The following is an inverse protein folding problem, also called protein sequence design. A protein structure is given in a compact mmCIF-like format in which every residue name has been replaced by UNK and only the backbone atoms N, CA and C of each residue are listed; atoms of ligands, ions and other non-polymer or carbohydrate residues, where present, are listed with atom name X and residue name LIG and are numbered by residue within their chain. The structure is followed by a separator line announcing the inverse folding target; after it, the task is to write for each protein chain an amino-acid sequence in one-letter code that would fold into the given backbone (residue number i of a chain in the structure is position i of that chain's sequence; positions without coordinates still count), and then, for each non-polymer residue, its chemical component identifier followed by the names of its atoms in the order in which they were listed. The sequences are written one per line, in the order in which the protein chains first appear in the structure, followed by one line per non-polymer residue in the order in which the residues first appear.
data_IF_886235436821
#
_entry.id   IF_886235436821
#
_cell.length_a   1.000
_cell.length_b   1.000
_cell.length_c   1.000
_cell.angle_alpha   90.00
_cell.angle_beta   90.00
_cell.angle_gamma   90.00
#
_symmetry.space_group_name_H-M   'P 1'
#
loop_
_entity.id
_entity.type
_entity.pdbx_description
1 polymer ?
#
# COMPACT_ATOMS: atom_id res chain seq x y z
N UNK A 1 15.82 -21.79 -11.68
CA UNK A 1 15.98 -19.68 -11.51
C UNK A 1 14.83 -19.33 -10.67
N UNK A 2 14.67 -19.12 -9.66
CA UNK A 2 13.56 -18.23 -9.30
C UNK A 2 13.79 -16.42 -10.05
N UNK A 3 12.77 -16.60 -10.76
CA UNK A 3 12.90 -14.97 -11.34
C UNK A 3 12.60 -13.73 -9.89
N UNK A 4 14.17 -12.86 -10.45
CA UNK A 4 14.80 -12.00 -9.37
C UNK A 4 13.69 -10.81 -10.01
N UNK A 5 12.39 -11.13 -10.83
CA UNK A 5 11.26 -9.82 -10.82
C UNK A 5 10.90 -9.37 -9.92
N UNK A 6 10.86 -8.28 -9.25
CA UNK A 6 9.53 -7.97 -8.58
C UNK A 6 8.29 -7.34 -9.11
N UNK A 7 7.56 -8.29 -9.13
CA UNK A 7 5.97 -8.19 -9.76
C UNK A 7 5.57 -6.95 -9.72
N UNK A 8 5.71 -6.07 -8.41
CA UNK A 8 5.32 -4.66 -7.84
C UNK A 8 6.49 -4.36 -6.94
N UNK A 9 6.63 -2.81 -6.56
CA UNK A 9 6.65 -2.14 -5.98
C UNK A 9 5.81 -1.71 -4.80
N UNK A 10 6.57 -2.00 -3.78
CA UNK A 10 5.51 -1.32 -2.15
C UNK A 10 5.65 0.40 -2.03
N UNK A 11 5.08 0.95 -2.05
CA UNK A 11 5.21 2.07 -1.77
C UNK A 11 4.95 2.88 0.10
N UNK A 12 5.97 3.08 0.62
CA UNK A 12 5.10 3.93 2.19
C UNK A 12 5.59 5.05 1.98
N UNK A 13 4.77 5.54 3.27
CA UNK A 13 5.46 6.90 3.29
C UNK A 13 5.40 7.05 5.15
N UNK A 14 6.22 7.74 5.47
CA UNK A 14 6.31 8.24 6.99
C UNK A 14 4.98 8.37 7.86
N UNK A 15 3.73 9.07 7.22
CA UNK A 15 2.55 9.15 7.95
C UNK A 15 2.01 7.80 8.06
N UNK A 16 1.69 6.64 6.69
CA UNK A 16 1.85 5.53 6.43
C UNK A 16 2.44 4.63 7.58
N UNK A 17 3.66 4.45 7.63
CA UNK A 17 4.39 3.85 8.85
C UNK A 17 3.95 3.92 10.36
N UNK A 18 4.15 5.41 10.28
CA UNK A 18 3.24 5.90 11.74
C UNK A 18 2.20 5.21 12.10
N UNK A 19 1.18 4.99 11.43
CA UNK A 19 -0.30 4.33 11.01
C UNK A 19 -0.01 2.83 11.94
N UNK A 20 0.97 2.29 10.30
CA UNK A 20 0.88 0.74 10.42
C UNK A 20 1.70 0.86 11.98
N UNK A 21 2.74 1.12 12.71
CA UNK A 21 3.16 0.89 14.02
C UNK A 21 1.88 0.82 15.01
N UNK A 22 1.30 2.29 14.85
CA UNK A 22 0.57 2.83 16.03
C UNK A 22 -0.57 1.54 16.35
N UNK A 23 -1.21 1.00 15.16
CA UNK A 23 -2.44 0.09 14.72
C UNK A 23 -1.50 -1.53 15.03
N UNK A 24 -0.61 -2.14 15.16
CA UNK A 24 -0.57 -2.94 15.29
C UNK A 24 0.05 -3.40 16.47
N UNK A 25 0.46 -1.98 17.17
CA UNK A 25 1.00 -2.25 19.14
C UNK A 25 -0.28 -2.40 19.84
N UNK A 26 -1.18 -1.75 19.06
CA UNK A 26 -2.47 -1.50 20.05
C UNK A 26 -3.05 -3.32 19.52
N UNK A 27 -2.88 -3.56 18.30
CA UNK A 27 -3.93 -4.60 17.74
C UNK A 27 -3.35 -5.87 18.25
N UNK A 28 -2.19 -6.23 18.03
CA UNK A 28 -1.36 -7.58 17.94
C UNK A 28 -0.91 -7.55 19.93
N UNK A 29 -1.28 -9.09 20.21
CA UNK A 29 -1.09 -9.37 21.60
C UNK A 29 0.02 -9.39 21.30
N UNK A 30 0.75 -9.19 23.17
CA UNK A 30 2.08 -9.08 23.75
C UNK A 30 3.00 -10.86 23.10
N UNK A 31 1.95 -11.77 23.04
CA UNK A 31 2.98 -12.78 22.74
C UNK A 31 3.23 -12.64 21.34
N UNK A 32 2.81 -11.67 20.63
CA UNK A 32 2.94 -12.05 19.15
C UNK A 32 3.80 -10.47 18.47
N UNK A 33 4.55 -9.75 19.54
CA UNK A 33 4.60 -8.72 19.00
C UNK A 33 6.21 -8.62 18.42
N UNK A 34 7.00 -9.91 18.87
CA UNK A 34 8.49 -10.12 18.00
C UNK A 34 8.03 -10.60 16.20
N UNK A 35 7.23 -11.28 16.46
CA UNK A 35 6.17 -11.53 14.93
C UNK A 35 6.09 -10.45 14.29
N UNK A 36 5.22 -9.48 15.11
CA UNK A 36 4.62 -8.19 14.15
C UNK A 36 5.82 -7.41 13.52
N UNK A 37 7.12 -7.07 15.34
CA UNK A 37 8.45 -6.52 14.69
C UNK A 37 9.19 -6.85 13.07
N UNK A 38 8.90 -8.05 13.17
CA UNK A 38 9.77 -8.77 11.70
C UNK A 38 9.08 -8.68 11.04
N UNK A 39 7.51 -9.17 10.59
CA UNK A 39 7.34 -8.42 9.77
C UNK A 39 7.03 -7.00 9.02
N UNK A 40 6.98 -6.04 10.52
CA UNK A 40 6.59 -4.57 10.05
C UNK A 40 8.23 -3.90 9.49
N UNK A 41 9.29 -4.68 9.79
CA UNK A 41 11.11 -4.10 9.30
C UNK A 41 10.85 -4.98 7.80
N UNK A 42 10.13 -6.07 7.55
CA UNK A 42 10.04 -6.68 6.20
C UNK A 42 9.46 -5.49 5.59
N UNK A 43 8.59 -5.24 5.60
CA UNK A 43 7.99 -3.98 4.84
C UNK A 43 8.46 -2.87 4.60
N UNK A 44 9.24 -2.49 5.58
CA UNK A 44 10.43 -1.58 5.85
C UNK A 44 11.36 -1.34 4.91
N UNK A 45 11.50 -2.51 4.80
CA UNK A 45 12.79 -2.81 3.91
C UNK A 45 12.74 -2.92 2.74
N UNK A 46 11.38 -3.41 2.33
CA UNK A 46 11.12 -3.78 0.84
C UNK A 46 10.55 -2.38 -0.02
N UNK A 47 9.95 -1.57 1.08
CA UNK A 47 9.18 -0.65 0.34
C UNK A 47 10.23 1.02 -0.31
N UNK A 48 9.90 0.85 -1.45
CA UNK A 48 10.67 2.51 -1.72
C UNK A 48 9.39 3.84 -1.24
N UNK A 49 10.08 4.71 -0.13
CA UNK A 49 9.85 5.33 0.73
C UNK A 49 9.90 6.68 -0.40
N UNK A 50 8.71 7.28 -0.14
CA UNK A 50 7.93 8.32 -0.59
C UNK A 50 7.95 9.25 0.33
N UNK A 51 8.25 10.73 0.06
CA UNK A 51 8.13 11.89 0.92
C UNK A 51 6.94 12.63 0.30
N UNK A 52 5.43 12.17 0.37
CA UNK A 52 4.47 13.04 0.00
C UNK A 52 4.40 14.63 0.23
N UNK A 53 4.31 15.37 -1.02
CA UNK A 53 4.43 16.87 -0.76
C UNK A 53 2.80 17.24 -1.12
N UNK A 54 1.91 16.71 -1.43
CA UNK A 54 0.59 16.61 -1.44
C UNK A 54 -0.44 16.52 -0.44
N UNK A 55 -1.23 17.99 -0.05
CA UNK A 55 -2.33 17.52 0.42
C UNK A 55 -3.56 17.29 0.16
N UNK A 56 -4.20 16.39 0.38
CA UNK A 56 -5.45 15.96 -0.34
C UNK A 56 -6.60 16.06 0.27
N UNK A 57 -7.80 16.18 0.47
CA UNK A 57 -8.79 16.00 0.64
C UNK A 57 -10.33 15.38 0.21
N UNK A 58 -9.83 14.29 -0.69
CA UNK A 58 -10.22 13.39 -1.61
C UNK A 58 -11.12 12.14 -1.11
N UNK A 59 -10.62 11.68 -0.13
CA UNK A 59 -11.14 10.55 0.78
C UNK A 59 -12.41 10.85 1.49
N UNK A 60 -13.24 10.39 1.99
CA UNK A 60 -14.44 10.70 2.85
C UNK A 60 -13.84 10.44 4.51
N UNK A 61 -13.25 9.59 4.35
CA UNK A 61 -11.97 9.65 5.60
C UNK A 61 -10.81 10.00 5.72
N UNK A 62 -11.00 11.21 6.64
CA UNK A 62 -9.69 11.86 6.21
C UNK A 62 -8.37 11.27 6.47
N UNK A 63 -8.55 10.25 7.33
CA UNK A 63 -7.44 9.28 7.87
C UNK A 63 -6.38 8.92 6.50
N UNK A 64 -7.59 7.93 5.48
CA UNK A 64 -7.31 7.65 4.39
C UNK A 64 -6.19 7.88 3.16
N UNK A 65 -6.60 9.89 3.24
CA UNK A 65 -5.83 10.84 2.32
C UNK A 65 -4.17 10.54 2.14
N UNK A 66 -3.92 9.83 3.70
CA UNK A 66 -2.46 9.71 3.23
C UNK A 66 -2.41 8.27 2.62
N UNK A 67 -2.68 7.23 2.23
CA UNK A 67 -2.31 6.64 1.61
C UNK A 67 -2.76 7.37 -0.10
N UNK A 68 -3.83 7.59 0.19
CA UNK A 68 -3.82 8.42 -2.00
C UNK A 68 -2.86 9.25 -1.99
N UNK A 69 -2.36 10.32 -1.41
CA UNK A 69 -1.12 11.18 -0.92
C UNK A 69 0.20 10.24 -1.55
N UNK A 70 0.66 9.42 -0.80
CA UNK A 70 1.36 8.45 -0.79
C UNK A 70 1.84 7.91 -2.45
N UNK A 71 0.58 7.11 -2.97
CA UNK A 71 0.44 6.81 -4.10
C UNK A 71 0.00 7.45 -5.33
N UNK A 72 0.06 9.18 -5.23
CA UNK A 72 -0.03 9.66 -6.28
C UNK A 72 1.24 10.53 -6.67
N UNK A 73 1.79 10.81 -5.54
CA UNK A 73 2.89 11.51 -5.11
C UNK A 73 4.57 10.29 -5.67
N UNK A 74 4.05 9.25 -5.24
CA UNK A 74 4.68 8.24 -5.51
C UNK A 74 4.45 7.64 -7.11
N UNK A 75 3.40 8.02 -7.85
CA UNK A 75 3.37 7.70 -9.12
C UNK A 75 2.77 6.39 -9.34
N UNK A 76 2.05 5.83 -8.31
CA UNK A 76 1.56 4.22 -8.22
C UNK A 76 0.54 4.08 -9.29
N UNK A 77 0.62 2.84 -9.69
CA UNK A 77 -0.46 2.24 -10.93
C UNK A 77 -1.53 2.20 -9.79
N UNK A 78 -1.47 1.35 -8.94
CA UNK A 78 -2.35 0.83 -8.26
C UNK A 78 -2.34 1.33 -6.63
N UNK A 79 -3.60 1.57 -6.20
CA UNK A 79 -3.63 1.40 -4.88
C UNK A 79 -4.65 0.00 -4.03
N UNK A 80 -4.19 -0.81 -3.63
CA UNK A 80 -4.75 -1.96 -3.18
C UNK A 80 -5.41 -1.48 -1.78
N UNK A 81 -6.79 -1.56 -1.25
CA UNK A 81 -7.59 -1.44 -0.59
C UNK A 81 -8.89 -2.14 -0.32
N UNK A 82 -8.82 -2.98 0.88
CA UNK A 82 -10.10 -3.48 1.41
C UNK A 82 -11.24 -2.50 1.33
N UNK A 83 -11.31 -1.73 2.06
CA UNK A 83 -12.18 -0.64 1.68
C UNK A 83 -12.79 0.29 0.96
N UNK A 84 -12.38 0.19 -0.36
CA UNK A 84 -12.26 1.22 -1.19
C UNK A 84 -13.44 2.41 -1.31
N UNK A 85 -14.74 2.51 -0.13
CA UNK A 85 -15.81 3.01 -0.46
C UNK A 85 -15.56 4.21 -0.19
N UNK A 86 -14.32 4.67 0.69
CA UNK A 86 -13.49 6.13 1.46
C UNK A 86 -12.83 6.65 0.12
N UNK A 87 -12.08 6.07 -0.65
CA UNK A 87 -11.55 6.72 -1.72
C UNK A 87 -12.45 7.37 -2.96
N UNK A 88 -11.84 8.20 -3.81
CA UNK A 88 -12.60 8.69 -5.06
C UNK A 88 -12.99 6.86 -6.11
N UNK A 89 -13.88 6.96 -6.91
CA UNK A 89 -14.33 5.84 -7.54
C UNK A 89 -13.28 5.73 -8.58
N UNK A 90 -12.66 4.49 -8.49
CA UNK A 90 -11.90 3.78 -9.88
C UNK A 90 -10.80 4.24 -9.94
N UNK A 91 -10.64 5.56 -9.85
CA UNK A 91 -9.62 6.12 -10.41
C UNK A 91 -9.18 7.60 -9.83
N UNK A 92 -7.68 8.10 -9.42
CA UNK A 92 -7.36 9.38 -9.13
C UNK A 92 -5.82 9.65 -9.14
N UNK A 93 -5.39 10.87 -9.79
CA UNK A 93 -4.22 11.13 -10.34
C UNK A 93 -3.33 10.09 -11.00
N UNK A 94 -4.36 9.11 -11.80
CA UNK A 94 -3.82 8.13 -12.36
C UNK A 94 -3.64 6.65 -11.30
N UNK A 95 -4.13 6.91 -10.69
CA UNK A 95 -3.65 5.40 -9.40
C UNK A 95 -5.53 5.00 -8.89
N UNK A 96 -5.41 3.82 -9.54
CA UNK A 96 -5.88 2.94 -9.65
C UNK A 96 -6.82 1.88 -8.39
N UNK A 97 -7.87 2.03 -7.69
CA UNK A 97 -8.01 1.88 -6.55
C UNK A 97 -9.11 0.36 -6.53
N UNK A 98 -7.68 -0.30 -6.00
CA UNK A 98 -8.73 -1.71 -6.23
C UNK A 98 -8.61 -2.89 -5.24
N UNK A 99 -10.17 -3.28 -5.16
CA UNK A 99 -9.42 -4.40 -4.01
C UNK A 99 -8.66 -5.69 -4.45
N UNK A 100 -7.62 -6.31 -3.13
CA UNK A 100 -7.31 -7.47 -3.31
C UNK A 100 -7.19 -8.55 -4.63
N UNK A 101 -8.35 -8.67 -4.51
CA UNK A 101 -8.55 -9.91 -5.23
C UNK A 101 -8.46 -9.55 -7.09
N UNK A 102 -8.64 -8.49 -7.47
CA UNK A 102 -8.67 -7.71 -8.69
C UNK A 102 -7.21 -7.21 -9.04
N UNK A 103 -6.80 -7.09 -7.57
CA UNK A 103 -4.77 -6.61 -8.15
C UNK A 103 -4.33 -7.88 -7.87
N UNK A 104 -4.72 -9.08 -7.28
CA UNK A 104 -3.82 -10.60 -7.86
C UNK A 104 -4.39 -10.79 -9.23
N UNK A 105 -5.58 -10.93 -9.97
CA UNK A 105 -6.03 -11.06 -11.11
C UNK A 105 -5.04 -9.84 -12.50
N UNK A 106 -4.61 -8.93 -11.83
CA UNK A 106 -3.76 -8.50 -12.78
C UNK A 106 -1.78 -8.95 -12.38
N UNK A 107 -1.70 -9.47 -11.36
CA UNK A 107 -0.60 -10.08 -11.48
C UNK A 107 -0.53 -11.13 -12.44
N UNK A 108 -1.84 -12.14 -12.25
CA UNK A 108 -1.91 -13.26 -12.87
C UNK A 108 -1.41 -13.18 -13.97
N UNK A 109 -2.37 -12.00 -14.95
CA UNK A 109 -1.92 -12.19 -16.41
C UNK A 109 -0.68 -11.27 -16.35
N UNK A 110 0.02 -10.70 -15.20
CA UNK A 110 0.98 -10.01 -15.65
C UNK A 110 2.29 -11.06 -16.45
N UNK A 111 2.51 -12.10 -15.42
CA UNK A 111 3.15 -13.22 -15.54
C UNK A 111 3.30 -13.92 -16.61
N UNK A 112 1.80 -14.36 -17.17
CA UNK A 112 1.21 -14.94 -18.27
C UNK A 112 2.21 -14.27 -19.77
N UNK A 113 1.83 -12.29 -19.93
CA UNK A 113 2.34 -12.06 -20.77
C UNK A 113 4.34 -11.96 -20.79
N UNK A 114 4.44 -12.32 -19.56
CA UNK A 114 6.23 -12.47 -19.83
C UNK A 114 6.82 -14.16 -19.92
N UNK A 115 5.34 -14.32 -20.20
CA UNK A 115 6.06 -16.26 -19.80
C UNK A 115 5.79 -16.98 -21.22
#
# INVERSE_FOLDING_TARGET
MTREDDYFQLLLSQPIWSEYRAVADWLIPASKQPEKDRILEILRLQAAWIQPASRLQACSDISDNRFLECAVDGKADYLVAKNIRHFPPQEYAGVKIVRIRKFLEVLERMEKEIS
#
